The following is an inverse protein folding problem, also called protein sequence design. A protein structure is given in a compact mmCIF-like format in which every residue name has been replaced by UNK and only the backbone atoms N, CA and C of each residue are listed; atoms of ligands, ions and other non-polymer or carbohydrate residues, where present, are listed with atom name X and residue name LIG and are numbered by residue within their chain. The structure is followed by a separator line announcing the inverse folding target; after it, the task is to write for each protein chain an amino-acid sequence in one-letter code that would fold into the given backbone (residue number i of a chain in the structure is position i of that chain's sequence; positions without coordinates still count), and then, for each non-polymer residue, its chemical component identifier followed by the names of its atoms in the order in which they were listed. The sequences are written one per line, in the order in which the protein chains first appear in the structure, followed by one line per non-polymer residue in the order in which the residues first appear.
data_IF_745579027793
#
_entry.id   IF_745579027793
#
_cell.length_a   1.000
_cell.length_b   1.000
_cell.length_c   1.000
_cell.angle_alpha   90.00
_cell.angle_beta   90.00
_cell.angle_gamma   90.00
#
_symmetry.space_group_name_H-M   'P 1'
#
loop_
_entity.id
_entity.type
_entity.pdbx_description
1 polymer ?
#
# COMPACT_ATOMS: atom_id res chain seq x y z
N UNK A 1 2.44 0.96 -8.63
CA UNK A 1 0.94 -0.79 -8.21
C UNK A 1 -0.15 -0.25 -7.31
N UNK A 2 -0.01 0.23 -6.32
CA UNK A 2 -0.89 0.43 -5.38
C UNK A 2 -2.01 1.23 -6.34
N UNK A 3 -2.29 2.43 -7.35
CA UNK A 3 -3.05 2.63 -7.76
C UNK A 3 -3.41 1.53 -8.89
N UNK A 4 -2.68 0.46 -9.39
CA UNK A 4 -3.32 -0.23 -10.16
C UNK A 4 -4.35 -1.33 -9.36
N UNK A 5 -3.78 -1.50 -8.13
CA UNK A 5 -4.34 -2.72 -7.11
C UNK A 5 -5.62 -2.31 -6.77
N UNK A 6 -5.84 -0.65 -6.48
CA UNK A 6 -7.15 -0.60 -6.08
C UNK A 6 -8.25 -0.12 -7.79
N UNK A 7 -7.53 0.02 -8.73
CA UNK A 7 -8.50 -0.32 -10.35
C UNK A 7 -8.57 -1.37 -10.29
N UNK A 8 -8.08 -2.38 -10.10
CA UNK A 8 -8.42 -3.75 -10.36
C UNK A 8 -9.43 -4.15 -8.67
N UNK A 9 -9.69 -3.72 -7.92
CA UNK A 9 -10.37 -4.38 -6.75
C UNK A 9 -11.62 -3.42 -7.20
N UNK A 10 -11.54 -2.26 -7.58
CA UNK A 10 -12.76 -1.74 -8.42
C UNK A 10 -13.76 -2.07 -9.49
N UNK A 11 -12.45 -2.58 -10.22
CA UNK A 11 -13.40 -2.70 -11.43
C UNK A 11 -13.77 -4.66 -11.12
N UNK A 12 -13.08 -5.39 -10.02
CA UNK A 12 -13.48 -6.32 -9.83
C UNK A 12 -14.99 -6.25 -9.16
N UNK A 13 -14.97 -5.52 -8.00
CA UNK A 13 -16.42 -5.25 -7.56
C UNK A 13 -17.50 -4.98 -8.18
N UNK A 14 -17.06 -3.66 -9.46
CA UNK A 14 -17.99 -2.68 -10.33
C UNK A 14 -18.55 -4.56 -11.45
N UNK A 15 -17.75 -5.75 -11.65
CA UNK A 15 -18.05 -6.77 -12.35
C UNK A 15 -18.93 -7.96 -11.32
N UNK A 16 -18.14 -8.07 -9.95
CA UNK A 16 -19.54 -8.46 -9.06
C UNK A 16 -20.89 -8.25 -8.81
N UNK A 17 -20.94 -6.71 -8.85
CA UNK A 17 -22.29 -6.26 -8.34
C UNK A 17 -23.38 -6.54 -9.97
N UNK A 18 -23.01 -6.16 -10.76
CA UNK A 18 -23.18 -6.68 -12.31
C UNK A 18 -23.75 -7.79 -12.26
N UNK A 19 -22.78 -9.25 -12.34
CA UNK A 19 -23.77 -10.80 -11.98
C UNK A 19 -23.93 -10.90 -11.18
N UNK A 20 -24.28 -10.57 -10.10
CA UNK A 20 -25.51 -10.66 -8.78
C UNK A 20 -26.83 -9.61 -9.76
N UNK A 21 -26.50 -8.53 -9.75
CA UNK A 21 -27.63 -7.76 -10.13
C UNK A 21 -28.84 -8.70 -11.29
N UNK A 22 -27.72 -9.22 -12.19
CA UNK A 22 -28.11 -10.17 -13.31
C UNK A 22 -28.71 -11.69 -12.81
N UNK A 23 -28.46 -11.93 -11.66
CA UNK A 23 -28.87 -13.21 -11.13
C UNK A 23 -29.95 -12.77 -10.26
N UNK A 24 -30.05 -11.94 -9.63
CA UNK A 24 -30.96 -11.87 -8.82
C UNK A 24 -32.48 -11.32 -10.06
N UNK A 25 -32.16 -10.62 -11.08
CA UNK A 25 -33.26 -10.28 -12.05
C UNK A 25 -33.68 -11.89 -12.73
N UNK A 26 -32.91 -12.53 -12.29
CA UNK A 26 -32.98 -13.77 -13.72
C UNK A 26 -32.66 -13.54 -15.10
N UNK A 27 -31.65 -13.11 -15.18
CA UNK A 27 -31.41 -12.92 -16.56
C UNK A 27 -30.00 -13.65 -16.81
N UNK A 28 -29.75 -14.12 -18.36
CA UNK A 28 -28.93 -15.06 -18.52
C UNK A 28 -27.35 -13.54 -18.54
N UNK A 29 -26.42 -14.58 -17.46
CA UNK A 29 -25.54 -13.97 -17.73
C UNK A 29 -24.16 -14.58 -18.89
N UNK A 30 -23.06 -13.75 -19.38
CA UNK A 30 -22.56 -14.17 -20.23
C UNK A 30 -21.24 -15.22 -19.80
N UNK A 31 -21.46 -16.45 -19.92
CA UNK A 31 -20.44 -17.51 -19.67
C UNK A 31 -19.04 -16.40 -19.53
N UNK A 32 -18.66 -15.31 -20.76
CA UNK A 32 -17.30 -14.61 -20.87
C UNK A 32 -17.50 -13.35 -19.48
N UNK A 33 -18.20 -13.07 -18.98
CA UNK A 33 -18.27 -12.03 -18.28
C UNK A 33 -17.87 -13.18 -16.58
N UNK A 34 -18.53 -14.16 -16.46
CA UNK A 34 -17.88 -14.99 -15.26
C UNK A 34 -16.81 -15.70 -15.15
N UNK A 35 -16.05 -16.10 -16.00
CA UNK A 35 -15.02 -16.23 -16.42
C UNK A 35 -13.46 -15.10 -16.18
N UNK A 36 -13.77 -13.74 -16.75
CA UNK A 36 -13.57 -12.67 -16.54
C UNK A 36 -13.57 -12.36 -15.18
N UNK A 37 -14.47 -12.20 -14.12
CA UNK A 37 -14.90 -12.25 -13.17
C UNK A 37 -14.05 -13.40 -12.12
N UNK A 38 -14.17 -14.55 -12.41
CA UNK A 38 -13.08 -15.69 -11.68
C UNK A 38 -11.54 -15.01 -11.90
N UNK A 39 -11.34 -14.74 -12.99
CA UNK A 39 -9.68 -13.71 -13.33
C UNK A 39 -9.18 -13.26 -12.40
N UNK A 40 -10.31 -12.30 -12.34
CA UNK A 40 -10.08 -11.08 -11.62
C UNK A 40 -10.04 -11.10 -9.64
N UNK A 41 -10.87 -12.37 -9.50
CA UNK A 41 -10.50 -12.31 -8.15
C UNK A 41 -9.37 -13.26 -7.86
N UNK A 42 -8.65 -13.70 -8.61
CA UNK A 42 -7.37 -14.28 -8.52
C UNK A 42 -6.32 -13.24 -8.60
N UNK A 43 -6.84 -12.78 -9.76
CA UNK A 43 -5.11 -11.08 -10.34
C UNK A 43 -4.86 -10.43 -9.26
N UNK A 44 -6.55 -9.97 -8.25
CA UNK A 44 -6.87 -8.84 -7.34
C UNK A 44 -5.58 -9.31 -6.62
N UNK A 45 -5.25 -10.53 -5.80
CA UNK A 45 -4.79 -10.95 -4.33
C UNK A 45 -3.65 -10.66 -4.64
N UNK A 46 -2.83 -11.60 -5.86
CA UNK A 46 -1.46 -11.81 -6.35
C UNK A 46 -1.21 -10.49 -6.75
N UNK A 47 -1.75 -9.44 -6.79
CA UNK A 47 -0.83 -8.08 -6.94
C UNK A 47 -0.84 -7.48 -5.44
N UNK A 48 -2.21 -7.24 -4.57
CA UNK A 48 -1.35 -6.99 -3.25
C UNK A 48 -0.82 -7.90 -2.84
N UNK A 49 -0.02 -8.98 -2.98
CA UNK A 49 1.26 -9.86 -2.43
C UNK A 49 2.46 -9.28 -3.34
N UNK A 50 2.24 -9.38 -4.35
CA UNK A 50 3.21 -8.57 -5.39
C UNK A 50 3.76 -7.49 -4.82
N UNK A 51 2.92 -6.64 -3.93
CA UNK A 51 3.30 -5.20 -3.07
C UNK A 51 4.15 -5.39 -2.11
N UNK A 52 3.41 -6.76 -1.41
CA UNK A 52 4.28 -7.44 -0.24
C UNK A 52 5.52 -7.55 -0.35
N UNK A 53 5.41 -8.55 -1.50
CA UNK A 53 6.92 -8.84 -1.45
C UNK A 53 7.94 -8.06 -2.22
N UNK A 54 7.34 -6.82 -2.56
CA UNK A 54 8.10 -5.71 -3.41
C UNK A 54 8.56 -4.62 -1.82
N UNK A 55 7.92 -4.64 -0.77
CA UNK A 55 8.41 -4.34 0.35
C UNK A 55 9.02 -4.81 1.50
N UNK A 56 8.81 -6.15 1.15
CA UNK A 56 9.87 -6.85 1.59
C UNK A 56 11.35 -6.74 1.41
N UNK A 57 11.44 -6.89 -0.43
CA UNK A 57 12.36 -6.71 -1.13
C UNK A 57 13.28 -5.39 -0.95
N UNK A 58 12.69 -4.49 -0.68
CA UNK A 58 13.22 -3.09 -0.11
C UNK A 58 13.75 -3.07 1.28
N UNK A 59 13.31 -3.69 1.93
CA UNK A 59 13.59 -3.42 3.89
C UNK A 59 14.89 -5.00 3.52
N UNK A 60 14.82 -5.84 2.80
CA UNK A 60 15.84 -6.74 2.83
C UNK A 60 16.53 -6.96 1.13
N UNK A 61 17.52 -5.88 1.07
CA UNK A 61 18.23 -5.49 -0.08
C UNK A 61 18.76 -7.14 -0.73
N UNK A 62 18.73 -7.56 -1.82
CA UNK A 62 19.01 -8.92 -1.84
C UNK A 62 20.67 -8.99 -1.77
N UNK A 63 21.30 -7.88 -2.33
CA UNK A 63 22.82 -7.54 -2.27
C UNK A 63 23.39 -7.29 -0.96
N UNK A 64 22.77 -7.55 -0.04
CA UNK A 64 23.68 -6.71 1.45
C UNK A 64 23.13 -8.16 2.16
N UNK A 65 22.61 -9.27 1.69
CA UNK A 65 22.59 -10.85 2.37
C UNK A 65 23.69 -12.02 1.71
N UNK A 66 23.74 -12.42 2.80
CA UNK A 66 25.04 -13.66 2.32
C UNK A 66 23.80 -14.21 1.97
N UNK A 67 24.70 -15.54 0.97
CA UNK A 67 24.15 -16.64 -0.19
C UNK A 67 23.04 -17.27 0.48
N UNK A 68 23.65 -17.46 1.49
CA UNK A 68 22.23 -18.47 3.36
C UNK A 68 20.96 -18.04 3.15
N UNK A 69 21.09 -16.70 3.60
CA UNK A 69 20.08 -15.66 4.20
C UNK A 69 19.47 -15.28 3.16
N UNK A 70 19.98 -14.91 2.08
CA UNK A 70 19.00 -14.57 0.94
C UNK A 70 18.01 -15.77 0.21
N UNK A 71 19.06 -17.43 0.10
CA UNK A 71 18.25 -18.50 0.12
C UNK A 71 16.94 -18.74 1.28
N UNK A 72 17.08 -18.16 2.30
CA UNK A 72 16.32 -19.15 3.15
C UNK A 72 15.27 -18.06 3.15
N UNK A 73 15.04 -16.56 2.65
CA UNK A 73 14.48 -15.39 2.59
C UNK A 73 13.25 -15.77 1.23
N UNK A 74 13.98 -15.93 0.22
CA UNK A 74 13.40 -15.54 -1.16
C UNK A 74 13.24 -17.32 -1.29
N UNK A 75 13.39 -18.43 -1.36
CA UNK A 75 13.34 -19.29 -1.51
C UNK A 75 11.77 -19.40 -1.36
N UNK A 76 11.57 -20.30 -0.03
CA UNK A 76 9.93 -20.02 0.71
C UNK A 76 8.88 -18.99 -0.60
N UNK A 77 9.02 -17.76 -0.27
CA UNK A 77 8.38 -16.86 -0.94
C UNK A 77 8.26 -17.35 -2.46
N UNK A 78 9.23 -17.34 -3.12
CA UNK A 78 9.10 -17.80 -4.46
C UNK A 78 8.30 -19.02 -4.84
N UNK A 79 8.50 -20.33 -3.87
CA UNK A 79 8.00 -21.82 -3.75
C UNK A 79 6.13 -21.75 -3.77
N UNK A 80 6.19 -20.74 -2.67
CA UNK A 80 4.34 -20.30 -2.36
C UNK A 80 3.79 -19.65 -3.77
N UNK A 81 4.43 -19.10 -4.18
CA UNK A 81 4.01 -18.44 -5.41
C UNK A 81 3.93 -19.04 -6.90
N UNK A 82 4.99 -19.38 -7.00
CA UNK A 82 4.60 -20.54 -7.80
C UNK A 82 3.91 -21.61 -7.88
N UNK A 83 3.44 -22.54 -6.36
CA UNK A 83 2.58 -23.48 -6.35
C UNK A 83 1.00 -22.43 -5.91
N UNK A 84 1.02 -21.48 -5.68
CA UNK A 84 -0.53 -20.55 -6.54
C UNK A 84 -0.51 -20.60 -7.91
N UNK A 85 0.11 -19.94 -8.45
CA UNK A 85 0.08 -19.60 -9.56
C UNK A 85 -0.27 -21.05 -10.69
N UNK A 86 0.17 -21.70 -10.22
CA UNK A 86 -0.04 -23.31 -10.75
C UNK A 86 -1.47 -23.86 -10.41
N UNK A 87 -2.05 -23.19 -9.14
CA UNK A 87 -3.03 -23.84 -8.74
C UNK A 87 -4.24 -23.05 -8.95
N UNK A 88 -3.66 -21.79 -8.95
CA UNK A 88 -4.75 -20.83 -9.39
C UNK A 88 -5.03 -20.74 -11.44
N UNK A 89 -4.26 -21.47 -12.17
CA UNK A 89 -4.14 -21.58 -13.64
C UNK A 89 -5.44 -23.11 -13.53
N UNK A 90 -5.05 -23.94 -12.69
CA UNK A 90 -5.75 -25.23 -12.66
C UNK A 90 -7.41 -25.06 -12.19
N UNK A 91 -7.64 -23.95 -11.68
CA UNK A 91 -9.13 -23.32 -10.97
C UNK A 91 -9.25 -22.70 -12.02
N UNK A 92 -8.50 -21.91 -12.59
CA UNK A 92 -9.23 -20.86 -13.82
C UNK A 92 -9.56 -21.92 -15.16
N UNK A 93 -8.71 -23.08 -15.44
CA UNK A 93 -9.12 -23.92 -16.38
C UNK A 93 -10.25 -24.49 -16.14
N UNK A 94 -10.18 -25.15 -14.76
CA UNK A 94 -11.51 -25.93 -14.26
C UNK A 94 -12.87 -25.22 -14.46
N UNK A 95 -13.21 -23.69 -13.72
CA UNK A 95 -14.20 -22.96 -13.60
C UNK A 95 -14.31 -22.74 -15.30
N UNK A 96 -13.49 -22.19 -16.34
CA UNK A 96 -13.89 -22.15 -17.30
C UNK A 96 -14.91 -23.15 -17.74
N UNK A 97 -14.64 -24.62 -17.94
CA UNK A 97 -15.14 -25.78 -17.89
C UNK A 97 -16.38 -26.04 -17.73
N UNK A 98 -16.07 -25.62 -16.39
CA UNK A 98 -17.92 -25.68 -15.44
C UNK A 98 -19.02 -24.63 -16.23
N UNK A 99 -18.46 -23.14 -16.54
CA UNK A 99 -18.89 -22.29 -17.09
C UNK A 99 -19.46 -22.76 -18.59
N UNK A 100 -19.05 -23.43 -19.05
CA UNK A 100 -19.46 -24.12 -20.57
C UNK A 100 -20.43 -24.66 -20.66
N UNK A 101 -20.82 -25.83 -19.48
CA UNK A 101 -21.82 -27.03 -19.16
C UNK A 101 -23.02 -25.67 -18.00
N UNK A 102 -23.08 -24.80 -17.77
CA UNK A 102 -23.64 -24.17 -16.60
C UNK A 102 -24.27 -23.08 -17.01
N UNK A 103 -25.59 -22.46 -17.09
CA UNK A 103 -25.54 -21.24 -17.22
C UNK A 103 -25.80 -20.29 -15.99
N UNK A 104 -26.26 -21.13 -14.96
CA UNK A 104 -26.27 -20.26 -13.52
C UNK A 104 -25.03 -20.28 -13.11
N UNK A 105 -24.44 -19.03 -12.78
CA UNK A 105 -23.35 -18.57 -12.22
C UNK A 105 -23.40 -19.48 -11.02
N UNK A 106 -24.24 -19.19 -9.82
CA UNK A 106 -24.70 -19.59 -8.67
C UNK A 106 -24.60 -21.22 -8.33
N UNK A 107 -24.69 -22.21 -9.45
CA UNK A 107 -24.42 -23.97 -9.72
C UNK A 107 -23.14 -24.02 -9.95
N UNK A 108 -22.14 -22.93 -10.67
CA UNK A 108 -20.60 -23.43 -10.95
C UNK A 108 -20.10 -22.61 -9.79
N UNK A 109 -20.23 -21.73 -9.26
CA UNK A 109 -19.74 -21.57 -7.62
C UNK A 109 -20.08 -22.40 -6.80
N UNK A 110 -20.96 -23.27 -6.89
CA UNK A 110 -20.96 -24.36 -5.76
C UNK A 110 -20.22 -25.78 -6.17
N UNK A 111 -20.42 -25.85 -7.16
CA UNK A 111 -19.30 -27.22 -7.84
C UNK A 111 -17.72 -26.85 -7.53
N UNK A 112 -17.63 -25.33 -7.75
CA UNK A 112 -15.76 -24.81 -7.63
C UNK A 112 -16.03 -24.85 -6.12
N UNK A 113 -16.81 -24.54 -5.30
CA UNK A 113 -16.50 -24.75 -3.65
C UNK A 113 -16.54 -25.89 -3.05
N UNK A 114 -16.77 -27.11 -3.76
CA UNK A 114 -16.42 -28.21 -3.12
C UNK A 114 -15.21 -28.83 -3.79
N UNK A 115 -14.33 -27.97 -4.44
CA UNK A 115 -13.24 -28.42 -5.30
C UNK A 115 -12.27 -28.13 -4.23
N UNK A 116 -10.93 -29.23 -4.02
CA UNK A 116 -10.16 -28.93 -3.06
C UNK A 116 -8.90 -27.61 -3.32
N UNK A 117 -9.07 -27.39 -4.43
CA UNK A 117 -8.11 -25.77 -5.39
C UNK A 117 -8.29 -24.75 -4.55
N UNK A 118 -9.59 -24.46 -3.89
CA UNK A 118 -9.70 -22.76 -3.37
C UNK A 118 -9.16 -22.83 -1.93
N UNK A 119 -9.31 -24.45 -1.33
CA UNK A 119 -9.15 -24.81 -0.27
C UNK A 119 -7.42 -24.71 0.12
N UNK A 120 -7.30 -25.48 -1.03
CA UNK A 120 -5.53 -25.25 -1.34
C UNK A 120 -4.66 -23.64 -1.37
N UNK A 121 -5.81 -23.30 -2.13
CA UNK A 121 -5.47 -21.75 -2.17
C UNK A 121 -5.09 -20.67 -0.91
N UNK A 122 -6.35 -20.96 -0.05
CA UNK A 122 -6.44 -20.03 1.06
C UNK A 122 -5.31 -20.49 2.08
N UNK A 123 -5.14 -21.98 2.04
CA UNK A 123 -3.96 -22.46 2.94
C UNK A 123 -2.59 -21.85 2.56
N UNK A 124 -2.14 -21.87 1.20
CA UNK A 124 -1.00 -21.34 0.69
C UNK A 124 -0.77 -19.83 1.07
N UNK A 125 -1.85 -19.06 0.45
CA UNK A 125 -1.89 -17.55 1.17
C UNK A 125 -2.19 -16.84 2.29
N UNK A 126 -2.57 -18.01 3.52
CA UNK A 126 -2.47 -18.24 4.69
C UNK A 126 -1.11 -18.23 5.16
N UNK A 127 -0.45 -18.88 4.93
CA UNK A 127 1.35 -19.52 5.43
C UNK A 127 1.99 -18.33 4.28
N UNK A 128 2.29 -17.92 3.31
CA UNK A 128 2.68 -16.96 2.53
C UNK A 128 2.58 -15.54 2.89
N UNK A 129 1.22 -15.27 3.29
CA UNK A 129 0.89 -14.13 4.53
C UNK A 129 1.53 -13.91 5.77
N UNK A 130 1.81 -14.79 6.82
CA UNK A 130 2.09 -15.22 7.48
C UNK A 130 3.63 -15.26 7.56
N UNK A 131 4.40 -15.66 7.17
CA UNK A 131 5.92 -16.24 6.40
C UNK A 131 6.45 -14.50 6.32
N UNK A 132 6.01 -13.80 5.21
CA UNK A 132 6.56 -12.40 4.63
C UNK A 132 5.93 -11.69 6.09
N UNK A 133 4.63 -11.84 6.85
CA UNK A 133 4.74 -10.36 8.53
C UNK A 133 5.41 -11.23 9.28
N UNK A 134 6.25 -12.27 9.62
CA UNK A 134 7.13 -12.65 10.71
C UNK A 134 8.04 -12.25 10.57
N UNK A 135 8.72 -12.43 8.89
CA UNK A 135 9.86 -11.87 8.07
C UNK A 135 10.16 -10.00 8.45
N UNK A 136 9.19 -9.45 8.10
CA UNK A 136 9.08 -8.07 8.87
C UNK A 136 9.61 -8.01 9.89
N UNK A 137 8.57 -8.22 11.24
CA UNK A 137 8.57 -8.40 12.69
C UNK A 137 9.78 -8.67 12.86
N UNK A 138 10.90 -10.11 12.18
CA UNK A 138 12.11 -9.97 13.04
C UNK A 138 13.14 -9.16 12.43
N UNK A 139 12.93 -8.06 11.36
CA UNK A 139 13.43 -7.44 11.25
C UNK A 139 13.57 -5.78 12.31
N UNK A 140 12.25 -5.86 12.30
CA UNK A 140 11.79 -4.49 13.16
C UNK A 140 12.17 -4.85 14.88
N UNK A 141 12.77 -5.99 14.79
CA UNK A 141 13.10 -6.58 16.59
C UNK A 141 14.56 -6.61 16.47
N UNK A 142 15.08 -7.07 15.01
CA UNK A 142 16.84 -6.59 15.27
C UNK A 142 17.11 -5.28 14.91
N UNK A 143 16.37 -4.30 14.45
CA UNK A 143 16.67 -2.82 14.31
C UNK A 143 16.50 -2.33 15.87
N UNK A 144 15.36 -2.61 16.70
CA UNK A 144 15.55 -2.43 18.48
C UNK A 144 16.68 -2.82 18.71
N UNK A 145 16.92 -3.84 18.80
CA UNK A 145 18.00 -4.55 19.38
C UNK A 145 19.69 -3.68 18.92
N UNK A 146 20.08 -3.76 17.51
CA UNK A 146 20.79 -2.46 17.35
C UNK A 146 20.56 -0.87 17.70
N UNK A 147 19.42 -0.31 17.85
CA UNK A 147 19.21 0.69 18.33
C UNK A 147 19.86 0.71 19.88
N UNK A 148 19.08 -0.02 20.70
CA UNK A 148 19.81 -0.42 21.90
C UNK A 148 21.35 -0.32 22.17
N UNK A 149 21.93 -1.07 21.31
CA UNK A 149 23.78 -0.82 21.43
C UNK A 149 23.95 0.41 21.26
N UNK A 150 23.58 0.94 20.73
CA UNK A 150 23.97 2.61 20.04
C UNK A 150 23.87 3.56 21.09
N UNK A 151 22.39 3.15 21.81
CA UNK A 151 22.04 4.11 22.97
C UNK A 151 23.02 3.74 23.99
N UNK A 152 23.32 2.08 24.27
CA UNK A 152 24.60 2.38 25.71
C UNK A 152 25.63 2.08 25.38
N UNK A 153 26.08 2.63 24.37
CA UNK A 153 27.31 3.00 23.70
C UNK A 153 27.70 4.19 24.05
N UNK A 154 27.26 5.55 24.80
CA UNK A 154 27.41 6.87 25.07
C UNK A 154 27.71 6.88 26.51
N UNK A 155 27.51 5.51 27.54
CA UNK A 155 27.62 5.71 28.60
C UNK A 155 28.97 4.94 29.08
N UNK A 156 30.38 5.27 28.65
CA UNK A 156 31.45 4.46 29.15
C UNK A 156 32.42 5.63 29.24
N UNK A 157 31.90 6.64 30.54
CA UNK A 157 33.41 7.52 30.73
C UNK A 157 35.00 6.40 31.01
N UNK A 158 35.24 6.31 29.79
CA UNK A 158 36.72 6.02 29.35
C UNK A 158 37.68 7.23 30.48
N UNK A 159 37.90 6.78 31.42
CA UNK A 159 38.81 7.25 32.55
C UNK A 159 39.98 7.94 31.78
N UNK A 160 40.11 8.99 30.60
CA UNK A 160 41.51 9.63 30.63
C UNK A 160 41.43 10.26 31.46
N UNK A 161 42.91 10.07 32.22
CA UNK A 161 43.57 10.60 33.24
C UNK A 161 44.55 11.70 32.72
N UNK A 162 44.26 12.69 32.52
CA UNK A 162 44.77 13.81 32.18
C UNK A 162 44.36 15.09 31.57
N UNK A 163 43.83 16.72 31.96
CA UNK A 163 44.68 17.61 31.48
C UNK A 163 43.15 17.73 30.38
N UNK A 164 42.74 18.92 31.16
CA UNK A 164 42.01 20.42 30.67
C UNK A 164 41.14 20.45 29.44
N UNK A 165 39.82 20.58 29.27
CA UNK A 165 38.89 21.17 28.86
C UNK A 165 37.40 21.74 29.45
N UNK A 166 37.22 22.72 30.25
CA UNK A 166 36.43 22.96 30.80
C UNK A 166 35.18 23.62 30.08
N UNK A 167 34.45 23.29 29.09
CA UNK A 167 33.68 23.62 28.65
C UNK A 167 32.19 22.46 27.93
N UNK A 168 30.75 23.13 28.85
CA UNK A 168 29.78 22.30 28.66
C UNK A 168 29.49 21.28 28.95
N UNK A 169 29.35 21.70 30.78
CA UNK A 169 28.29 20.22 31.56
C UNK A 169 26.98 21.53 31.94
N UNK A 170 26.15 22.21 31.28
CA UNK A 170 24.96 22.71 30.76
C UNK A 170 23.80 21.66 29.81
N UNK A 171 23.96 20.91 29.11
CA UNK A 171 23.27 20.58 27.93
C UNK A 171 22.28 19.88 28.69
N UNK A 172 21.02 20.05 28.82
CA UNK A 172 19.48 19.90 29.61
C UNK A 172 19.23 18.64 29.43
N UNK A 173 18.96 18.10 30.35
CA UNK A 173 18.07 16.86 31.00
C UNK A 173 16.94 16.74 30.47
N UNK A 174 16.43 17.76 29.74
CA UNK A 174 15.35 18.27 29.16
C UNK A 174 15.74 17.39 27.53
N UNK A 175 16.48 17.93 26.68
CA UNK A 175 16.69 17.45 25.31
C UNK A 175 16.41 15.69 25.13
N UNK A 176 17.60 15.08 26.25
CA UNK A 176 17.33 13.63 26.45
C UNK A 176 15.81 13.04 26.88
N UNK A 177 14.83 13.94 27.24
CA UNK A 177 13.68 13.85 27.83
C UNK A 177 12.74 13.82 25.93
N UNK A 178 13.10 15.03 25.87
CA UNK A 178 12.73 15.17 24.62
C UNK A 178 12.82 13.99 23.50
N UNK A 179 13.88 13.68 22.99
CA UNK A 179 14.66 12.91 21.69
C UNK A 179 14.10 11.42 22.35
N UNK A 180 13.39 10.88 23.53
CA UNK A 180 12.79 9.62 24.26
C UNK A 180 11.43 9.84 23.59
N UNK A 181 10.72 10.83 24.31
CA UNK A 181 9.51 10.74 24.18
C UNK A 181 9.16 11.27 22.18
N UNK A 182 9.92 12.03 21.33
CA UNK A 182 9.61 11.86 20.14
C UNK A 182 9.85 10.62 19.37
N UNK A 183 10.99 9.73 19.76
CA UNK A 183 12.00 7.99 19.36
C UNK A 183 10.34 7.24 20.06
N UNK A 184 10.02 7.06 21.06
CA UNK A 184 8.61 6.25 21.49
C UNK A 184 7.39 6.33 20.57
N UNK A 185 6.92 7.84 20.23
CA UNK A 185 6.00 8.55 19.32
C UNK A 185 6.45 7.95 17.65
N UNK A 186 7.20 7.87 17.21
CA UNK A 186 7.97 7.24 16.28
C UNK A 186 7.78 5.74 16.05
N UNK A 187 8.31 4.77 17.15
CA UNK A 187 8.28 3.35 17.33
C UNK A 187 6.85 3.12 17.11
N UNK A 188 6.13 3.56 18.24
CA UNK A 188 4.80 3.51 18.58
C UNK A 188 3.37 3.96 16.79
N UNK A 189 3.94 4.50 15.84
CA UNK A 189 3.68 5.29 14.98
C UNK A 189 4.16 3.95 13.98
N UNK A 190 5.68 3.41 13.73
CA UNK A 190 5.86 2.49 13.17
C UNK A 190 5.17 0.96 13.21
N UNK A 191 4.85 0.83 14.33
CA UNK A 191 4.52 -0.56 14.82
C UNK A 191 2.93 -0.80 14.56
N UNK A 192 2.38 0.48 14.61
CA UNK A 192 0.68 0.75 14.35
C UNK A 192 0.57 0.19 12.82
N UNK A 193 1.89 0.93 12.05
CA UNK A 193 2.17 0.91 10.35
C UNK A 193 2.49 -0.76 9.82
N UNK A 194 3.15 -1.23 11.01
CA UNK A 194 3.37 -3.25 11.09
C UNK A 194 2.36 -3.63 11.55
N UNK A 195 1.78 -2.90 12.10
CA UNK A 195 0.51 -3.96 12.73
C UNK A 195 -0.43 -4.14 11.99
N UNK A 196 -1.54 -2.60 11.45
CA UNK A 196 -2.34 -2.74 10.54
C UNK A 196 -1.79 -3.42 9.05
N UNK A 197 -0.42 -3.29 8.53
CA UNK A 197 -0.17 -3.91 7.76
C UNK A 197 -0.23 -5.87 7.53
N UNK A 198 0.45 -6.26 8.42
CA UNK A 198 0.41 -7.80 8.55
C UNK A 198 -0.16 -8.50 9.73
N UNK A 199 -0.97 -7.90 10.50
CA UNK A 199 -1.08 -8.96 11.23
C UNK A 199 -2.98 -8.82 10.92
N UNK A 200 -3.02 -7.73 10.58
CA UNK A 200 -4.76 -7.79 10.51
C UNK A 200 -5.38 -8.36 8.71
N UNK A 201 -4.49 -8.56 7.93
CA UNK A 201 -4.64 -9.57 6.59
C UNK A 201 -4.34 -11.30 7.36
N UNK A 202 -3.24 -11.19 8.20
CA UNK A 202 -2.97 -12.43 8.90
C UNK A 202 -3.91 -12.71 9.64
N UNK A 203 -5.00 -12.49 10.35
CA UNK A 203 -5.79 -12.79 11.10
C UNK A 203 -7.07 -13.06 10.40
N UNK A 204 -7.40 -12.35 9.02
CA UNK A 204 -8.53 -12.32 8.28
C UNK A 204 -8.21 -14.07 7.46
N UNK A 205 -7.16 -13.36 6.98
CA UNK A 205 -6.75 -15.06 6.12
C UNK A 205 -7.14 -16.41 7.33
N UNK A 206 -6.61 -16.25 8.40
CA UNK A 206 -6.97 -17.50 9.51
C UNK A 206 -8.61 -17.21 9.59
N UNK A 207 -9.42 -16.16 9.74
CA UNK A 207 -10.36 -16.43 10.10
C UNK A 207 -11.26 -16.70 8.96
N UNK A 208 -10.91 -16.43 7.38
CA UNK A 208 -11.46 -16.98 6.44
C UNK A 208 -11.21 -18.86 5.92
N UNK A 209 -9.95 -19.05 6.47
CA UNK A 209 -9.29 -20.32 5.93
C UNK A 209 -10.48 -21.16 7.59
N UNK A 210 -10.71 -21.07 8.31
CA UNK A 210 -11.50 -21.51 9.29
C UNK A 210 -12.58 -21.78 8.60
N UNK A 211 -13.46 -20.72 8.85
CA UNK A 211 -14.66 -20.88 7.57
C UNK A 211 -14.85 -21.24 6.45
N UNK A 212 -14.11 -21.47 5.59
CA UNK A 212 -13.57 -22.27 4.18
C UNK A 212 -13.85 -23.56 4.60
N UNK A 213 -13.65 -24.11 5.66
CA UNK A 213 -13.70 -25.42 6.23
C UNK A 213 -14.53 -25.65 6.77
N UNK A 214 -15.54 -24.74 7.62
CA UNK A 214 -16.84 -25.22 8.26
C UNK A 214 -18.23 -24.73 7.85
N UNK A 215 -17.99 -24.11 6.86
CA UNK A 215 -19.67 -24.06 5.83
C UNK A 215 -19.29 -24.18 4.71
N UNK A 216 -20.35 -25.11 3.82
CA UNK A 216 -20.49 -25.47 2.89
C UNK A 216 -21.16 -24.60 1.54
N UNK A 217 -21.30 -23.72 2.69
CA UNK A 217 -22.23 -22.63 1.40
C UNK A 217 -21.37 -21.95 0.79
N UNK A 218 -21.51 -21.73 -0.97
CA UNK A 218 -20.74 -21.14 -1.27
C UNK A 218 -21.25 -19.63 -1.51
N UNK A 219 -21.59 -19.43 -1.08
CA UNK A 219 -22.60 -17.26 -1.14
C UNK A 219 -21.93 -17.41 0.37
N UNK A 220 -21.59 -17.53 1.46
CA UNK A 220 -21.65 -17.15 2.43
C UNK A 220 -19.72 -17.38 2.46
N UNK A 221 -18.79 -18.19 2.15
CA UNK A 221 -17.94 -17.96 2.25
C UNK A 221 -17.22 -16.61 0.85
N UNK A 222 -17.90 -16.52 -0.26
CA UNK A 222 -17.30 -16.23 -1.43
C UNK A 222 -17.20 -14.78 -0.54
N UNK A 223 -18.45 -14.49 0.40
CA UNK A 223 -18.50 -12.95 0.42
C UNK A 223 -17.46 -12.77 1.77
N UNK A 224 -16.95 -13.84 2.95
CA UNK A 224 -16.00 -13.13 3.53
C UNK A 224 -14.74 -13.07 2.60
N UNK A 225 -14.57 -14.35 1.76
CA UNK A 225 -13.66 -14.02 1.07
C UNK A 225 -13.29 -12.58 0.33
N UNK A 226 -14.07 -11.89 -0.61
CA UNK A 226 -14.07 -11.11 -1.24
C UNK A 226 -13.90 -9.53 0.19
N UNK A 227 -14.51 -9.54 0.83
CA UNK A 227 -14.02 -8.53 2.06
C UNK A 227 -13.02 -8.77 2.83
N UNK A 228 -12.22 -9.97 2.63
CA UNK A 228 -10.73 -10.13 2.91
C UNK A 228 -9.96 -9.55 1.92
N UNK A 229 -9.97 -9.93 0.90
CA UNK A 229 -9.20 -9.46 -0.42
C UNK A 229 -9.62 -7.76 -0.15
N UNK A 230 -10.43 -7.11 -0.07
CA UNK A 230 -10.36 -5.86 -0.01
C UNK A 230 -9.95 -5.53 1.63
N UNK A 231 -9.55 -5.99 2.48
CA UNK A 231 -9.20 -5.59 3.96
C UNK A 231 -7.92 -5.60 3.58
N UNK A 232 -7.13 -6.60 3.00
CA UNK A 232 -6.27 -6.96 2.33
C UNK A 232 -5.79 -5.74 1.34
N UNK A 233 -5.96 -5.34 0.33
CA UNK A 233 -6.12 -4.11 -0.32
C UNK A 233 -6.18 -2.62 0.85
N UNK A 234 -6.84 -2.77 1.71
CA UNK A 234 -6.89 -1.33 2.12
C UNK A 234 -5.79 -1.32 3.21
N UNK A 235 -5.90 -2.27 3.81
CA UNK A 235 -4.64 -2.35 5.06
C UNK A 235 -2.99 -2.27 4.31
N UNK A 236 -2.66 -2.53 2.85
CA UNK A 236 -1.74 -2.22 2.72
C UNK A 236 -1.65 -0.92 2.28
N UNK A 237 -2.70 0.09 1.29
CA UNK A 237 -3.07 1.66 0.77
C UNK A 237 -3.00 2.02 2.20
N UNK A 238 -2.97 2.17 3.84
CA UNK A 238 -3.55 2.87 4.58
C UNK A 238 -1.86 3.04 5.05
N UNK A 239 -1.28 1.46 5.05
CA UNK A 239 0.12 2.26 5.31
C UNK A 239 1.16 2.60 4.35
N UNK A 240 1.19 2.89 2.85
CA UNK A 240 1.81 3.51 2.02
C UNK A 240 1.53 4.61 2.51
N UNK A 241 0.37 5.64 2.75
CA UNK A 241 -0.08 6.66 2.85
C UNK A 241 -0.18 7.06 3.84
N UNK A 242 0.48 6.47 4.95
CA UNK A 242 0.60 6.72 6.44
C UNK A 242 2.49 6.57 5.66
N UNK A 243 3.29 5.65 5.58
CA UNK A 243 4.36 6.05 5.57
C UNK A 243 4.60 7.04 4.46
N UNK A 244 4.17 7.94 4.18
CA UNK A 244 4.44 8.79 2.83
C UNK A 244 3.79 10.04 3.87
N UNK A 245 2.84 9.96 4.70
CA UNK A 245 2.51 11.34 5.67
C UNK A 245 3.64 11.47 6.36
N UNK A 246 4.34 9.95 6.75
CA UNK A 246 5.12 10.56 7.84
C UNK A 246 6.59 10.97 7.30
N UNK A 247 7.07 10.94 6.09
CA UNK A 247 8.24 11.30 5.19
C UNK A 247 7.60 13.09 5.51
N UNK A 248 6.34 13.47 4.97
CA UNK A 248 6.27 14.86 4.56
C UNK A 248 6.36 15.39 5.82
N UNK A 249 5.97 14.92 7.28
CA UNK A 249 5.85 15.64 8.09
C UNK A 249 7.15 15.46 9.12
N UNK A 250 8.26 14.56 8.26
CA UNK A 250 9.27 14.90 8.83
C UNK A 250 10.55 15.67 8.19
N UNK A 251 10.29 15.95 6.67
CA UNK A 251 10.49 17.47 5.85
C UNK A 251 10.39 18.50 6.41
N UNK A 252 8.95 18.95 6.75
CA UNK A 252 8.40 20.11 6.92
C UNK A 252 9.09 20.44 8.58
N UNK A 253 9.27 19.56 9.57
CA UNK A 253 9.77 19.74 10.57
C UNK A 253 11.39 19.95 10.47
N UNK A 254 11.96 20.31 9.39
CA UNK A 254 13.15 19.92 9.50
C UNK A 254 13.60 21.54 8.86
N UNK A 255 12.67 21.87 8.34
CA UNK A 255 13.09 23.19 8.01
C UNK A 255 13.94 23.42 6.65
N UNK A 256 14.29 22.40 5.79
CA UNK A 256 15.01 22.29 4.80
C UNK A 256 14.32 22.49 3.47
N UNK A 257 14.28 23.88 3.47
CA UNK A 257 14.16 24.25 2.02
C UNK A 257 14.11 22.95 0.71
N UNK A 258 13.07 21.89 0.83
CA UNK A 258 12.59 20.77 0.23
C UNK A 258 12.30 21.50 -1.62
N UNK A 259 13.13 22.21 -2.08
CA UNK A 259 13.23 22.33 -3.46
C UNK A 259 11.80 21.94 -4.50
N UNK A 260 11.22 21.88 -4.83
CA UNK A 260 9.82 20.53 -5.49
C UNK A 260 10.72 20.23 -6.42
N UNK A 261 11.25 18.95 -6.41
CA UNK A 261 11.31 18.35 -7.67
C UNK A 261 10.26 17.86 -8.35
N UNK A 262 9.16 18.32 -8.00
CA UNK A 262 7.85 18.83 -9.13
C UNK A 262 8.30 19.30 -10.48
N UNK A 263 8.52 18.65 -11.52
CA UNK A 263 8.28 19.76 -12.84
C UNK A 263 7.88 20.40 -13.05
N UNK A 264 8.01 21.41 -13.00
CA UNK A 264 7.85 22.68 -13.03
C UNK A 264 8.55 23.21 -14.62
N UNK A 265 7.18 22.63 -15.19
CA UNK A 265 7.09 22.84 -16.81
C UNK A 265 7.22 24.49 -16.59
N UNK A 266 8.04 24.77 -16.40
CA UNK A 266 8.42 26.05 -17.13
C UNK A 266 8.96 25.94 -18.52
N UNK A 267 7.50 27.12 -19.28
CA UNK A 267 7.61 27.11 -20.61
C UNK A 267 8.31 28.72 -20.99
N UNK A 268 9.50 27.98 -21.23
CA UNK A 268 10.61 29.11 -21.80
C UNK A 268 9.61 29.63 -22.95
N UNK A 269 8.77 30.78 -22.49
CA UNK A 269 8.88 31.50 -23.74
C UNK A 269 9.68 32.23 -24.11
N UNK A 270 10.52 32.42 -25.41
CA UNK A 270 11.44 32.33 -26.01
C UNK A 270 11.54 33.70 -26.54
N UNK A 271 12.17 34.55 -25.92
CA UNK A 271 11.78 35.64 -26.27
C UNK A 271 13.36 36.16 -26.62
N UNK A 272 13.67 36.00 -28.18
CA UNK A 272 14.80 36.22 -28.89
C UNK A 272 14.89 37.84 -28.14
N UNK A 273 16.24 38.51 -28.01
CA UNK A 273 16.51 39.68 -27.68
C UNK A 273 18.16 39.72 -27.33
N UNK A 274 19.56 39.49 -27.97
CA UNK A 274 20.41 40.04 -27.25
C UNK A 274 20.78 41.18 -27.42
N UNK A 275 21.37 41.62 -25.72
CA UNK A 275 22.28 42.44 -25.66
C UNK A 275 22.75 42.12 -24.64
N UNK A 276 24.43 42.36 -24.57
CA UNK A 276 25.30 41.88 -23.19
C UNK A 276 25.06 43.02 -22.03
N UNK A 277 25.48 42.49 -20.60
CA UNK A 277 25.50 43.32 -19.51
C UNK A 277 26.03 44.93 -19.04
N UNK A 278 25.93 45.99 -18.82
CA UNK A 278 26.08 46.84 -18.79
C UNK A 278 25.56 46.88 -17.23
N UNK A 279 26.43 46.86 -16.07
CA UNK A 279 26.82 47.30 -14.64
C UNK A 279 26.11 48.83 -14.61
N UNK A 280 25.42 49.00 -13.50
CA UNK A 280 25.68 49.92 -11.83
C UNK A 280 24.77 50.41 -11.66
N UNK A 281 24.44 50.23 -10.11
CA UNK A 281 24.05 50.81 -9.19
C UNK A 281 23.94 52.89 -9.09
N UNK A 282 23.16 53.58 -8.26
CA UNK A 282 22.21 53.00 -7.25
C UNK A 282 21.04 54.25 -7.31
N UNK A 283 19.93 54.06 -6.57
CA UNK A 283 19.04 54.82 -5.72
C UNK A 283 17.85 55.24 -5.82
N UNK A 284 17.37 55.64 -4.90
CA UNK A 284 16.09 56.63 -4.95
C UNK A 284 14.63 56.13 -5.10
N UNK A 285 13.80 55.91 -3.82
CA UNK A 285 12.89 56.68 -3.34
C UNK A 285 11.06 56.77 -4.75
N UNK A 286 10.46 56.29 -3.62
CA UNK A 286 8.95 57.29 -3.28
C UNK A 286 8.32 56.52 -4.17
N UNK A 287 6.78 56.46 -3.77
CA UNK A 287 5.53 56.72 -4.42
C UNK A 287 4.71 55.60 -5.26
N UNK A 288 3.68 55.23 -5.35
CA UNK A 288 2.18 55.57 -4.59
C UNK A 288 0.87 54.83 -5.24
N UNK A 289 0.20 54.42 -4.54
CA UNK A 289 -1.28 54.94 -4.54
C UNK A 289 -2.36 54.33 -5.96
N UNK A 290 -3.03 53.08 -5.27
CA UNK A 290 -3.98 52.94 -5.90
C UNK A 290 -4.05 52.08 -7.49
N UNK A 291 -5.56 51.38 -7.73
CA UNK A 291 -6.64 51.41 -7.45
C UNK A 291 -7.81 50.84 -8.29
N UNK A 292 -8.82 49.94 -8.76
CA UNK A 292 -9.48 49.71 -9.59
C UNK A 292 -9.49 48.21 -9.06
N UNK A 293 -11.03 48.14 -8.67
CA UNK A 293 -12.55 47.87 -8.79
C UNK A 293 -13.26 47.37 -9.95
N UNK A 294 -14.03 46.80 -9.92
CA UNK A 294 -15.20 46.53 -10.24
C UNK A 294 -14.71 44.82 -11.72
N UNK A 295 -15.71 44.45 -11.28
CA UNK A 295 -17.21 43.76 -11.42
C UNK A 295 -17.38 42.94 -12.62
N UNK A 296 -18.59 42.39 -12.62
CA UNK A 296 -19.44 41.88 -14.06
C UNK A 296 -19.71 40.55 -13.96
N UNK A 297 -21.09 39.94 -13.66
CA UNK A 297 -21.97 39.87 -14.59
C UNK A 297 -21.46 38.54 -15.61
N UNK A 298 -22.49 37.94 -15.90
CA UNK A 298 -23.95 37.25 -15.79
C UNK A 298 -24.38 35.97 -15.90
N UNK A 299 -25.11 35.48 -15.69
CA UNK A 299 -26.32 34.22 -16.61
C UNK A 299 -25.88 33.56 -17.06
N UNK A 300 -26.35 32.14 -17.58
CA UNK A 300 -27.61 32.28 -17.61
C UNK A 300 -28.16 30.64 -17.43
N UNK A 301 -29.23 30.78 -16.87
CA UNK A 301 -30.02 29.83 -17.51
C UNK A 301 -30.06 28.88 -18.73
N UNK A 302 -30.52 27.55 -18.89
CA UNK A 302 -32.25 26.87 -19.48
C UNK A 302 -31.89 25.80 -19.10
N UNK A 303 -33.21 25.47 -18.44
CA UNK A 303 -34.29 24.43 -18.28
C UNK A 303 -34.72 23.40 -19.78
N UNK A 304 -34.66 21.99 -19.77
CA UNK A 304 -36.37 21.65 -20.22
C UNK A 304 -36.30 21.11 -20.95
N UNK A 305 -37.25 19.86 -21.45
CA UNK A 305 -37.76 18.53 -20.60
C UNK A 305 -38.30 17.33 -21.14
N UNK A 306 -38.73 16.18 -20.71
CA UNK A 306 -39.83 15.52 -20.75
C UNK A 306 -39.80 14.96 -21.94
N UNK A 307 -39.58 13.38 -21.86
CA UNK A 307 -41.33 12.31 -22.16
C UNK A 307 -40.92 10.79 -22.55
N UNK A 308 -41.51 10.10 -22.21
CA UNK A 308 -42.14 8.27 -21.34
C UNK A 308 -42.12 7.58 -22.53
N UNK A 309 -41.49 6.52 -22.15
CA UNK A 309 -42.37 5.16 -22.79
C UNK A 309 -41.61 3.90 -21.83
#
# INVERSE_FOLDING_TARGET
MNVVAILLGLTEGAINIYIQTRAILMKPVRPNMDTVFACMTVLVPLFAELILVFRVAAVYPPHKLSRLGRLGVYIPVATFKLARIANDIVFIARWAQFNRHSLNPLQTGQASWDLPNAKIEWFLQFFDTTYTSGLFLVRLQRSKTCQKKSGLSCAEPALVKGSSCLVAAHVGQADIRICTVALSSRIRTLFWIAVSNYMVPVVLNLAQLILAFRDPSFIHGSYIFIVNNYVQIIGVLLATIWATGTQFAESARQGVDVHPLVSEIRFVANNKNGTSPVSTYPGHLAGDISLGTEAGLEGSDMEGPVLAK
#
